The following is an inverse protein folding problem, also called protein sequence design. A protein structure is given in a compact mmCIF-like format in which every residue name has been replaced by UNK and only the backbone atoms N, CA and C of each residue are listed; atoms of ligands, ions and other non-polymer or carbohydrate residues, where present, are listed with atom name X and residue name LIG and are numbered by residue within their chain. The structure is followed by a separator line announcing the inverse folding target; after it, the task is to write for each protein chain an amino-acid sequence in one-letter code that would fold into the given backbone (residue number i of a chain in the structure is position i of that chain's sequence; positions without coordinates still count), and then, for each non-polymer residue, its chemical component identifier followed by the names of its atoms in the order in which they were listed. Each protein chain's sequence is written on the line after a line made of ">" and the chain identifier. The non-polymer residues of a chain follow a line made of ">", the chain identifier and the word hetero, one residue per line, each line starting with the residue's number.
data_IF_512158951172
#
_entry.id   IF_512158951172
#
_cell.length_a   1.000
_cell.length_b   1.000
_cell.length_c   1.000
_cell.angle_alpha   90.00
_cell.angle_beta   90.00
_cell.angle_gamma   90.00
#
_symmetry.space_group_name_H-M   'P 1'
#
loop_
_entity.id
_entity.type
_entity.pdbx_description
1 polymer ?
#
# COMPACT_ATOMS: atom_id res chain seq x y z
N UNK A 1 -1.51 -1.70 -40.89
CA UNK A 1 -1.12 -2.72 -39.61
C UNK A 1 -0.49 -1.96 -38.61
N UNK A 2 -1.94 -1.68 -37.87
CA UNK A 2 -1.49 -1.18 -36.42
C UNK A 2 -1.12 -1.52 -35.46
N UNK A 3 0.23 -1.83 -35.06
CA UNK A 3 1.17 -2.36 -34.00
C UNK A 3 0.92 -1.17 -32.91
N UNK A 4 -0.22 -1.58 -32.20
CA UNK A 4 -0.03 -0.38 -31.02
C UNK A 4 0.53 -1.21 -29.96
N UNK A 5 1.76 0.18 -29.56
CA UNK A 5 2.35 -0.22 -28.84
C UNK A 5 1.90 -0.33 -26.86
N UNK A 6 1.75 -1.62 -26.61
CA UNK A 6 1.29 -1.62 -25.16
C UNK A 6 2.50 -0.80 -24.26
N UNK A 7 2.24 0.20 -23.91
CA UNK A 7 3.42 1.13 -22.88
C UNK A 7 2.89 0.09 -21.76
N UNK A 8 3.90 -0.30 -21.78
CA UNK A 8 3.62 -1.19 -20.41
C UNK A 8 3.78 -0.18 -18.72
N UNK A 9 2.60 0.30 -18.46
CA UNK A 9 2.51 0.70 -16.87
C UNK A 9 3.37 0.31 -16.18
N UNK A 10 3.90 1.05 -15.33
CA UNK A 10 4.85 0.68 -14.49
C UNK A 10 3.71 0.79 -13.24
N UNK A 11 3.75 -0.78 -12.14
CA UNK A 11 3.05 -0.77 -11.29
C UNK A 11 3.00 -0.17 -10.23
N UNK A 12 2.05 0.84 -9.96
CA UNK A 12 1.60 1.89 -8.83
C UNK A 12 1.79 1.46 -7.60
N UNK A 13 2.80 2.22 -6.96
CA UNK A 13 3.14 1.41 -5.64
C UNK A 13 2.98 2.65 -4.26
N UNK A 14 2.24 2.56 -3.13
CA UNK A 14 2.02 3.46 -2.18
C UNK A 14 1.68 3.02 -1.12
N UNK A 15 1.83 3.13 0.12
CA UNK A 15 1.71 2.88 1.26
C UNK A 15 0.54 3.63 2.17
N UNK A 16 -0.63 2.91 3.26
CA UNK A 16 -1.24 3.06 3.92
C UNK A 16 -0.78 2.42 5.04
N UNK A 17 -2.01 3.00 6.36
CA UNK A 17 -1.44 2.29 7.85
C UNK A 17 -2.60 1.32 8.25
N UNK A 18 -2.64 0.23 8.86
CA UNK A 18 -3.29 -0.35 9.15
C UNK A 18 -4.45 0.14 10.52
N UNK A 19 -5.56 -0.55 10.75
CA UNK A 19 -5.90 -0.04 11.58
C UNK A 19 -5.24 -0.32 13.40
N UNK A 20 -4.01 -0.84 13.10
CA UNK A 20 -3.34 -0.67 14.22
C UNK A 20 -1.75 -0.13 14.22
N UNK A 21 -1.98 0.49 13.63
CA UNK A 21 -0.71 2.01 12.83
C UNK A 21 0.71 1.05 12.09
N UNK A 22 0.52 -0.31 11.76
CA UNK A 22 1.26 -1.20 10.92
C UNK A 22 1.57 -0.45 9.38
N UNK A 23 2.20 -0.24 8.30
CA UNK A 23 2.32 0.35 7.32
C UNK A 23 1.72 -1.11 6.80
N UNK A 24 0.81 -1.02 5.56
CA UNK A 24 0.66 -1.85 4.14
C UNK A 24 1.17 -0.81 3.22
N UNK A 25 1.78 -2.05 2.32
CA UNK A 25 2.40 -2.07 0.85
C UNK A 25 0.67 -1.92 0.24
N UNK A 26 0.52 -1.08 -1.14
CA UNK A 26 -0.58 -1.57 -1.44
C UNK A 26 0.03 -1.05 -3.09
N UNK A 27 -0.08 -1.85 -4.38
CA UNK A 27 0.39 -2.37 -5.47
C UNK A 27 -0.75 -3.08 -6.42
N UNK A 28 -1.01 -2.07 -7.12
CA UNK A 28 -2.18 -2.06 -8.59
C UNK A 28 -3.23 -2.63 -7.47
N UNK A 29 -3.88 -1.97 -6.52
CA UNK A 29 -4.74 -1.89 -5.53
C UNK A 29 -4.92 -2.71 -4.89
N UNK A 30 -3.89 -3.78 -4.68
CA UNK A 30 -3.80 -4.90 -3.15
C UNK A 30 -3.04 -4.44 -2.09
N UNK A 31 -3.54 -4.98 -0.97
CA UNK A 31 -2.88 -4.74 0.15
C UNK A 31 -2.25 -5.94 0.46
N UNK A 32 -0.89 -5.54 1.25
CA UNK A 32 0.05 -6.77 1.37
C UNK A 32 0.94 -6.25 2.80
N UNK A 33 1.01 -7.08 3.69
CA UNK A 33 1.41 -6.90 5.05
C UNK A 33 2.50 -7.14 4.43
N UNK A 34 3.47 -6.93 5.84
CA UNK A 34 5.06 -7.33 6.30
C UNK A 34 5.07 -8.44 6.62
N UNK A 35 5.88 -9.51 5.97
CA UNK A 35 6.21 -10.61 6.41
C UNK A 35 7.65 -10.91 6.75
N UNK A 36 8.24 -10.46 6.43
CA UNK A 36 9.81 -10.22 7.09
C UNK A 36 10.64 -9.45 6.48
N UNK A 37 11.66 -8.64 7.06
CA UNK A 37 12.49 -7.51 6.64
C UNK A 37 14.23 -8.34 6.94
N UNK A 38 14.61 -8.35 5.80
CA UNK A 38 16.03 -7.96 6.06
C UNK A 38 16.76 -6.70 5.46
N UNK A 39 18.16 -7.03 5.59
CA UNK A 39 18.76 -5.47 5.59
C UNK A 39 18.89 -5.16 4.15
N UNK A 40 18.43 -5.65 2.98
CA UNK A 40 18.40 -5.41 1.67
C UNK A 40 16.82 -5.51 1.26
N UNK A 41 16.03 -5.96 1.83
CA UNK A 41 14.58 -6.68 0.97
C UNK A 41 13.74 -6.68 2.39
N UNK A 42 12.54 -6.03 1.59
CA UNK A 42 11.25 -6.72 2.76
C UNK A 42 10.27 -7.22 1.62
N UNK A 43 9.96 -8.33 2.24
CA UNK A 43 9.34 -9.37 2.05
C UNK A 43 7.90 -9.36 2.23
N UNK A 44 7.11 -9.15 1.48
CA UNK A 44 5.01 -8.63 2.09
C UNK A 44 4.36 -9.80 1.13
N UNK A 45 3.21 -9.86 1.94
CA UNK A 45 2.37 -11.06 1.49
C UNK A 45 1.01 -10.44 1.21
N UNK A 46 0.03 -10.47 0.46
CA UNK A 46 -1.40 -10.26 0.25
C UNK A 46 -1.85 -10.37 1.94
N UNK A 47 -2.70 -9.52 2.26
CA UNK A 47 -3.63 -9.40 3.20
C UNK A 47 -4.85 -10.07 3.43
N UNK A 48 -5.21 -10.89 2.20
CA UNK A 48 -5.94 -11.86 2.47
C UNK A 48 -5.77 -13.05 2.12
N UNK A 49 -6.23 -14.15 3.66
CA UNK A 49 -6.26 -15.26 4.04
C UNK A 49 -5.92 -16.44 2.84
N UNK A 50 -4.87 -17.17 2.53
CA UNK A 50 -5.08 -18.28 1.76
C UNK A 50 -4.45 -17.43 -0.20
N UNK A 51 -4.62 -15.98 0.14
CA UNK A 51 -3.77 -15.82 -1.41
C UNK A 51 -2.59 -16.35 -1.50
N UNK A 52 -2.00 -16.40 -2.85
CA UNK A 52 -0.47 -16.59 -2.93
C UNK A 52 0.58 -15.35 -3.43
N UNK A 53 -0.17 -14.50 -3.74
CA UNK A 53 0.42 -13.18 -3.83
C UNK A 53 1.66 -12.71 -2.90
N UNK A 54 2.68 -12.70 -3.54
CA UNK A 54 3.80 -11.61 -2.84
C UNK A 54 4.50 -10.45 -3.25
N UNK A 55 4.99 -9.50 -2.76
CA UNK A 55 5.60 -8.49 -3.11
C UNK A 55 6.78 -8.49 -2.43
N UNK A 56 7.96 -8.01 -2.95
CA UNK A 56 9.56 -7.48 -2.54
C UNK A 56 9.72 -6.04 -2.95
N UNK A 57 10.21 -5.72 -2.05
CA UNK A 57 10.29 -4.22 -2.11
C UNK A 57 12.24 -3.98 -1.52
N UNK A 58 13.31 -3.10 -1.84
CA UNK A 58 14.49 -2.36 -1.38
C UNK A 58 14.01 -2.36 -0.09
N UNK A 59 15.21 -2.22 0.77
CA UNK A 59 15.44 -1.25 2.00
C UNK A 59 14.51 0.09 2.02
N UNK A 60 14.78 1.08 1.04
CA UNK A 60 13.40 1.86 0.46
C UNK A 60 12.62 1.79 -0.15
N UNK A 61 11.60 0.84 0.32
CA UNK A 61 10.41 0.89 -0.62
C UNK A 61 10.62 1.13 -2.09
N UNK A 62 11.67 0.74 -2.68
CA UNK A 62 11.49 0.57 -4.29
C UNK A 62 10.93 -0.71 -4.70
N UNK A 63 9.55 -1.06 -5.51
CA UNK A 63 9.11 -2.41 -6.26
C UNK A 63 10.63 -2.98 -6.80
N UNK A 64 11.14 -4.49 -6.13
CA UNK A 64 11.71 -5.09 -6.75
C UNK A 64 10.89 -6.37 -7.67
N UNK A 65 10.16 -6.93 -6.58
CA UNK A 65 9.86 -8.20 -7.64
C UNK A 65 8.37 -8.44 -7.13
N UNK A 66 7.40 -9.04 -8.03
CA UNK A 66 6.18 -9.30 -7.65
C UNK A 66 5.71 -11.09 -7.93
N UNK A 67 5.58 -12.05 -7.01
CA UNK A 67 5.36 -13.26 -7.12
C UNK A 67 4.24 -13.67 -7.42
N UNK A 68 3.60 -14.74 -7.66
CA UNK A 68 2.12 -15.48 -7.80
C UNK A 68 1.52 -14.49 -7.96
N UNK A 69 0.15 -15.18 -8.17
CA UNK A 69 -1.42 -14.11 -8.97
C UNK A 69 -2.09 -14.36 -7.57
N UNK A 70 -3.27 -13.73 -7.16
CA UNK A 70 -4.53 -13.09 -6.41
C UNK A 70 -5.31 -14.00 -6.80
N UNK A 71 -6.13 -14.60 -6.00
CA UNK A 71 -6.95 -15.56 -6.32
C UNK A 71 -8.39 -14.67 -5.66
N UNK A 72 -8.24 -13.45 -5.57
CA UNK A 72 -9.59 -12.77 -5.03
C UNK A 72 -8.98 -11.11 -5.95
N UNK A 73 -10.26 -10.44 -5.80
CA UNK A 73 -10.51 -9.32 -6.19
C UNK A 73 -9.74 -8.35 -5.37
N UNK A 74 -9.57 -6.87 -6.19
CA UNK A 74 -8.84 -6.33 -5.24
C UNK A 74 -9.81 -5.47 -4.44
N UNK A 75 -9.84 -4.87 -3.20
CA UNK A 75 -10.67 -4.45 -2.55
C UNK A 75 -10.83 -2.78 -2.58
N UNK A 76 -10.93 -2.30 -3.99
CA UNK A 76 -10.90 -0.36 -3.71
C UNK A 76 -11.28 0.27 -2.85
N UNK A 77 -12.76 -0.05 -2.93
CA UNK A 77 -13.70 0.91 -1.72
C UNK A 77 -12.76 0.31 -0.80
N UNK A 78 -12.68 -0.41 0.04
CA UNK A 78 -11.92 -0.57 1.50
C UNK A 78 -11.07 0.30 1.31
N UNK A 79 -9.59 0.25 0.60
CA UNK A 79 -8.70 1.08 0.26
C UNK A 79 -8.95 2.47 0.24
N UNK A 80 -9.84 2.93 -0.53
CA UNK A 80 -10.21 4.47 -0.61
C UNK A 80 -11.30 4.90 0.74
N UNK A 81 -11.53 4.31 1.68
CA UNK A 81 -12.45 4.65 2.76
C UNK A 81 -11.00 4.57 3.91
N UNK A 82 -9.92 3.79 3.71
CA UNK A 82 -8.62 4.09 4.63
C UNK A 82 -7.67 5.02 4.67
N UNK A 83 -7.66 5.32 3.13
CA UNK A 83 -6.94 7.12 2.74
C UNK A 83 -7.86 8.06 2.96
N UNK A 84 -8.99 8.26 3.08
CA UNK A 84 -10.02 9.36 3.56
C UNK A 84 -10.08 9.44 4.47
N UNK A 85 -9.62 8.33 5.63
CA UNK A 85 -9.56 8.52 7.42
C UNK A 85 -8.38 8.41 7.88
N UNK A 86 -7.46 8.18 7.16
CA UNK A 86 -5.74 8.69 7.49
C UNK A 86 -5.95 10.19 6.91
N UNK A 87 -6.52 10.79 6.04
CA UNK A 87 -6.53 12.57 6.16
C UNK A 87 -7.08 13.01 6.73
N UNK A 88 -8.49 12.20 7.06
CA UNK A 88 -9.02 13.36 8.36
C UNK A 88 -8.67 13.05 9.02
N UNK A 89 -8.13 11.79 9.48
CA UNK A 89 -6.96 11.69 11.43
C UNK A 89 -5.85 13.08 11.34
N UNK A 90 -5.22 13.04 9.88
CA UNK A 90 -4.08 14.10 10.10
C UNK A 90 -4.73 15.76 10.47
N UNK A 91 -5.61 15.95 9.72
CA UNK A 91 -6.54 17.33 9.35
C UNK A 91 -7.32 17.63 10.49
N UNK A 92 -7.58 16.60 11.60
CA UNK A 92 -8.42 16.52 13.36
C UNK A 92 -6.99 17.03 14.10
N UNK A 93 -5.92 16.17 13.94
CA UNK A 93 -4.63 16.39 14.42
C UNK A 93 -4.26 17.85 14.29
N UNK A 94 -3.72 18.53 13.13
CA UNK A 94 -3.52 19.92 12.86
C UNK A 94 -4.46 20.72 13.14
N UNK A 95 -5.80 20.52 13.47
CA UNK A 95 -6.72 21.48 13.51
C UNK A 95 -6.39 21.62 15.35
N UNK A 96 -6.28 20.33 15.97
CA UNK A 96 -6.54 20.67 17.42
C UNK A 96 -4.99 21.39 17.66
N UNK A 97 -4.45 20.71 17.21
CA UNK A 97 -2.65 21.34 17.37
C UNK A 97 -2.61 23.36 17.31
N UNK A 98 -3.20 23.76 15.90
CA UNK A 98 -3.06 25.41 15.58
C UNK A 98 -4.07 25.98 16.83
N UNK A 99 -5.34 25.48 17.06
CA UNK A 99 -5.44 26.23 18.09
C UNK A 99 -4.69 25.94 19.83
N UNK A 100 -4.14 25.54 19.89
CA UNK A 100 -3.15 25.07 21.16
C UNK A 100 -2.74 26.42 21.14
N UNK A 101 -1.63 26.63 19.52
CA UNK A 101 -0.55 27.87 19.94
C UNK A 101 -0.98 29.02 20.17
N UNK A 102 -2.51 29.26 19.56
CA UNK A 102 -3.43 30.76 19.42
C UNK A 102 -3.92 30.91 20.77
N UNK A 103 -3.43 30.11 21.85
CA UNK A 103 -4.36 30.62 22.95
C UNK A 103 -2.80 30.67 24.56
#
# INVERSE_FOLDING_TARGET
>A
TLTGEIQAKSPAISFINSNKGKPLLVVDDYTFKLNKATTTTKYWICTINGCAAKVHTDSNNRLMKTVGNHSHLPEKEKLEVREVREKITFLFFNVFLTVKIST
#
